data_IF_660501526257
#
_entry.id   IF_660501526257
#
_cell.length_a   1.000
_cell.length_b   1.000
_cell.length_c   1.000
_cell.angle_alpha   90.00
_cell.angle_beta   90.00
_cell.angle_gamma   90.00
#
_symmetry.space_group_name_H-M   'P 1'
#
loop_
_entity.id
_entity.type
_entity.pdbx_description
1 polymer ?
#
# COMPACT_ATOMS: atom_id res chain seq x y z
N UNK A 1 5.13 1.24 16.10
CA UNK A 1 5.94 1.03 14.88
C UNK A 1 5.39 1.51 13.37
N UNK A 2 5.35 2.68 12.94
CA UNK A 2 4.48 3.23 11.77
C UNK A 2 3.22 3.89 12.96
N UNK A 3 2.81 3.66 13.59
CA UNK A 3 1.74 4.18 14.59
C UNK A 3 2.93 5.35 15.26
N UNK A 4 3.76 5.35 15.68
CA UNK A 4 4.82 6.27 16.39
C UNK A 4 4.51 8.00 15.18
N UNK A 5 4.15 7.64 13.82
CA UNK A 5 4.25 9.01 13.08
C UNK A 5 2.96 9.37 13.08
N UNK A 6 1.93 8.63 13.94
CA UNK A 6 0.66 9.02 13.70
C UNK A 6 0.10 10.26 14.79
N UNK A 7 1.15 10.38 15.60
CA UNK A 7 0.66 11.71 16.92
C UNK A 7 0.01 12.72 16.69
N UNK A 8 -0.47 13.27 15.31
CA UNK A 8 -1.50 14.26 15.24
C UNK A 8 -2.86 13.48 14.05
N UNK A 9 -3.11 12.32 13.94
CA UNK A 9 -3.75 11.88 13.02
C UNK A 9 -3.92 10.27 13.29
N UNK A 10 -4.19 9.89 14.41
CA UNK A 10 -4.09 8.22 14.35
C UNK A 10 -4.92 7.53 13.74
N UNK A 11 -6.28 7.97 13.52
CA UNK A 11 -7.51 7.72 12.85
C UNK A 11 -7.20 7.25 11.14
N UNK A 12 -6.65 8.39 11.18
CA UNK A 12 -6.20 8.52 9.43
C UNK A 12 -5.63 7.36 9.34
N UNK A 13 -4.10 7.52 9.84
CA UNK A 13 -2.95 6.71 9.82
C UNK A 13 -4.23 5.39 9.74
N UNK A 14 -4.83 4.80 10.60
CA UNK A 14 -4.79 3.42 10.75
C UNK A 14 -5.77 3.06 9.30
N UNK A 15 -7.21 3.85 9.37
CA UNK A 15 -7.76 3.94 8.00
C UNK A 15 -7.02 3.57 6.72
N UNK A 16 -6.02 4.55 6.86
CA UNK A 16 -5.36 4.48 5.30
C UNK A 16 -4.46 3.36 5.14
N UNK A 17 -3.77 2.92 6.34
CA UNK A 17 -3.05 1.88 5.77
C UNK A 17 -3.77 0.55 5.98
N UNK A 18 -4.79 0.12 6.84
CA UNK A 18 -5.86 -0.82 6.68
C UNK A 18 -6.23 -1.39 4.97
N UNK A 19 -6.83 0.14 4.72
CA UNK A 19 -7.61 0.19 3.22
C UNK A 19 -6.18 0.04 2.25
N UNK A 20 -5.36 0.89 2.18
CA UNK A 20 -4.18 0.25 1.27
C UNK A 20 -3.82 -0.86 1.52
N UNK A 21 -3.44 -1.90 2.64
CA UNK A 21 -2.75 -3.06 2.66
C UNK A 21 -4.12 -4.16 2.37
N UNK A 22 -4.83 -3.93 2.25
CA UNK A 22 -6.18 -4.83 2.44
C UNK A 22 -5.99 -4.67 0.64
N UNK A 23 -6.31 -3.78 0.10
CA UNK A 23 -6.35 -4.01 -1.46
C UNK A 23 -4.55 -4.43 -1.74
N UNK A 24 -4.09 -4.08 -2.10
CA UNK A 24 -2.95 -4.43 -1.99
C UNK A 24 -2.88 -6.31 -1.78
N UNK A 25 -3.34 -6.87 -1.08
CA UNK A 25 -3.57 -8.29 -0.52
C UNK A 25 -4.34 -8.69 -1.49
N UNK A 26 -5.89 -8.06 -1.65
CA UNK A 26 -6.43 -8.48 -2.70
C UNK A 26 -6.27 -8.29 -3.91
N UNK A 27 -5.78 -7.53 -4.68
CA UNK A 27 -5.37 -7.04 -5.92
C UNK A 27 -3.87 -7.64 -6.38
N UNK A 28 -2.98 -7.75 -5.24
CA UNK A 28 -1.55 -7.74 -5.80
C UNK A 28 -1.27 -9.76 -5.82
N UNK A 29 -1.85 -10.25 -4.30
CA UNK A 29 -1.74 -11.18 -4.22
C UNK A 29 -2.81 -12.02 -4.76
N UNK A 30 -4.09 -11.74 -4.98
CA UNK A 30 -5.46 -12.51 -5.73
C UNK A 30 -4.63 -12.56 -7.02
N UNK A 31 -5.01 -11.85 -7.87
CA UNK A 31 -4.62 -11.42 -9.07
C UNK A 31 -3.33 -12.18 -9.31
N UNK A 32 -2.28 -11.89 -8.64
CA UNK A 32 -0.74 -12.93 -8.76
C UNK A 32 -0.91 -13.92 -8.74
N UNK A 33 -1.37 -14.14 -7.92
CA UNK A 33 -1.88 -15.78 -7.89
C UNK A 33 -2.80 -16.60 -8.77
N UNK A 34 -3.29 -16.06 -9.00
CA UNK A 34 -4.41 -16.18 -11.05
C UNK A 34 -3.49 -16.20 -11.75
N UNK A 35 -2.80 -15.02 -11.78
CA UNK A 35 -1.46 -15.26 -13.46
C UNK A 35 -0.65 -16.01 -12.69
N UNK A 36 0.00 -16.14 -11.86
CA UNK A 36 1.17 -16.83 -11.96
C UNK A 36 0.25 -18.94 -11.68
N UNK A 37 -0.66 -19.42 -11.31
CA UNK A 37 -1.04 -20.00 -11.04
C UNK A 37 -2.06 -20.79 -11.88
N UNK A 38 -3.12 -19.92 -11.88
CA UNK A 38 -4.32 -20.30 -12.58
C UNK A 38 -4.49 -20.54 -14.09
N UNK A 39 -4.09 -19.09 -14.67
CA UNK A 39 -3.93 -18.87 -15.67
C UNK A 39 -3.00 -19.96 -16.92
N UNK A 40 -1.27 -20.43 -16.10
CA UNK A 40 -0.67 -21.38 -16.80
C UNK A 40 -1.20 -22.63 -16.96
N UNK A 41 -2.01 -23.06 -15.34
CA UNK A 41 -3.11 -24.38 -15.38
C UNK A 41 -4.06 -24.71 -16.70
N UNK A 42 -5.30 -23.50 -16.59
CA UNK A 42 -6.12 -23.37 -17.42
C UNK A 42 -5.61 -24.02 -18.87
N UNK A 43 -4.18 -23.08 -19.82
CA UNK A 43 -4.07 -22.66 -20.75
C UNK A 43 -3.63 -24.36 -21.15
N UNK A 44 -2.62 -24.99 -20.22
CA UNK A 44 -2.71 -26.28 -20.28
C UNK A 44 -3.58 -27.50 -20.51
N UNK A 45 -4.87 -26.79 -19.77
CA UNK A 45 -5.85 -27.73 -19.67
C UNK A 45 -7.59 -27.52 -20.21
N UNK A 46 -7.69 -26.84 -21.79
CA UNK A 46 -8.66 -26.35 -22.30
C UNK A 46 -8.71 -25.39 -22.31
N UNK A 47 -7.88 -24.43 -22.22
CA UNK A 47 -7.59 -22.83 -22.46
C UNK A 47 -7.87 -21.98 -21.56
N UNK A 48 -8.04 -20.87 -21.37
CA UNK A 48 -8.27 -19.39 -20.64
C UNK A 48 -9.86 -18.83 -20.63
N UNK A 49 -10.95 -19.25 -20.07
CA UNK A 49 -12.02 -18.20 -20.31
C UNK A 49 -11.50 -17.13 -20.61
N UNK A 50 -12.81 -16.93 -21.94
CA UNK A 50 -12.33 -15.54 -22.47
C UNK A 50 -13.52 -14.36 -21.88
N UNK A 51 -14.58 -15.07 -20.75
CA UNK A 51 -15.21 -14.38 -19.73
C UNK A 51 -14.59 -14.88 -18.20
N UNK A 52 -14.81 -12.84 -17.70
CA UNK A 52 -14.39 -13.31 -16.34
C UNK A 52 -15.53 -14.24 -15.24
N UNK A 53 -14.66 -14.89 -14.48
CA UNK A 53 -15.92 -15.36 -13.18
C UNK A 53 -16.87 -14.50 -12.30
N UNK A 54 -18.20 -15.00 -12.40
CA UNK A 54 -19.38 -14.24 -11.80
C UNK A 54 -17.96 -13.56 -10.47
N UNK A 55 -18.71 -12.10 -10.00
CA UNK A 55 -18.00 -11.83 -9.35
C UNK A 55 -16.95 -11.89 -8.73
N UNK A 56 -15.85 -11.83 -10.09
CA UNK A 56 -14.35 -10.53 -10.36
C UNK A 56 -14.88 -9.51 -10.24
N UNK A 57 -15.64 -8.55 -11.12
CA UNK A 57 -15.52 -7.75 -10.97
C UNK A 57 -15.37 -6.89 -9.76
N UNK A 58 -16.98 -7.13 -9.33
CA UNK A 58 -17.06 -7.02 -7.58
C UNK A 58 -15.85 -6.95 -6.63
N UNK A 59 -15.03 -8.17 -6.78
CA UNK A 59 -14.17 -8.12 -5.83
C UNK A 59 -13.07 -6.76 -5.86
N UNK A 60 -13.11 -6.99 -7.20
CA UNK A 60 -11.96 -6.01 -7.99
C UNK A 60 -12.25 -4.39 -7.54
N UNK A 61 -13.56 -3.92 -7.41
CA UNK A 61 -14.09 -2.67 -7.27
C UNK A 61 -14.51 -2.66 -6.14
N UNK A 62 -14.47 -3.55 -5.21
CA UNK A 62 -14.55 -3.31 -3.93
C UNK A 62 -12.62 -3.15 -3.16
N UNK A 63 -11.94 -4.17 -3.71
CA UNK A 63 -10.60 -3.27 -3.55
C UNK A 63 -9.96 -2.30 -4.14
N UNK A 64 -10.67 -1.95 -5.48
CA UNK A 64 -10.44 -0.01 -5.88
C UNK A 64 -10.70 0.71 -5.05
N UNK A 65 -12.12 0.58 -4.54
CA UNK A 65 -12.57 1.12 -3.25
C UNK A 65 -11.55 1.46 -1.96
N UNK A 66 -10.99 0.37 -1.39
CA UNK A 66 -10.48 0.21 -0.25
C UNK A 66 -8.85 1.22 -0.70
N UNK A 67 -8.31 0.51 -2.04
CA UNK A 67 -7.16 1.60 -2.43
C UNK A 67 -7.13 2.88 -2.09
N UNK A 68 -8.45 3.37 -3.19
CA UNK A 68 -8.79 4.97 -3.20
C UNK A 68 -8.90 5.58 -1.78
N UNK A 69 -10.17 4.98 -0.97
CA UNK A 69 -10.12 5.68 0.33
C UNK A 69 -8.81 5.13 1.20
N UNK A 70 -7.98 4.60 1.24
CA UNK A 70 -7.10 3.95 2.39
C UNK A 70 -5.74 5.20 1.91
N UNK A 71 -5.63 5.15 0.82
CA UNK A 71 -4.42 5.99 -0.12
C UNK A 71 -4.91 7.34 -0.03
N UNK A 72 -6.40 8.13 0.17
CA UNK A 72 -6.57 9.52 0.17
C UNK A 72 -6.62 10.07 1.48
N UNK A 73 -6.99 8.96 2.81
CA UNK A 73 -6.78 8.90 4.42
C UNK A 73 -5.70 9.11 4.63
N UNK A 74 -4.40 7.76 3.89
CA UNK A 74 -3.02 8.10 4.18
C UNK A 74 -1.95 9.19 4.01
N UNK A 75 -2.35 9.96 3.05
CA UNK A 75 -1.86 10.94 1.89
C UNK A 75 -2.36 12.06 2.77
N UNK A 76 -3.67 12.29 3.45
CA UNK A 76 -4.20 13.25 4.12
C UNK A 76 -3.14 13.04 5.55
N UNK A 77 -3.15 11.87 6.24
CA UNK A 77 -2.83 11.68 7.57
C UNK A 77 -1.33 12.59 7.26
N UNK A 78 -0.29 12.06 6.13
CA UNK A 78 0.94 12.02 5.89
C UNK A 78 0.86 13.92 5.92
N UNK A 79 0.37 14.93 5.49
CA UNK A 79 0.56 16.24 5.35
C UNK A 79 -0.26 16.68 6.25
N UNK A 80 -1.27 15.89 7.28
CA UNK A 80 -1.45 16.60 8.60
C UNK A 80 -0.49 17.05 9.58
N UNK A 81 0.04 15.15 9.27
CA UNK A 81 1.44 14.85 10.72
C UNK A 81 2.39 15.76 10.61
N UNK A 82 2.92 15.88 9.47
CA UNK A 82 4.42 16.57 8.61
C UNK A 82 5.63 15.60 8.91
N UNK A 83 5.13 14.09 9.41
CA UNK A 83 6.39 13.78 9.62
C UNK A 83 6.90 12.82 8.84
N UNK A 84 6.43 12.70 7.77
CA UNK A 84 7.13 12.50 6.22
C UNK A 84 7.34 13.47 5.47
N UNK A 85 7.97 13.66 4.03
CA UNK A 85 7.92 14.79 3.09
C UNK A 85 6.65 14.61 2.20
N UNK A 86 5.98 16.51 2.61
CA UNK A 86 4.83 16.11 1.78
C UNK A 86 4.33 15.81 0.34
N UNK A 87 5.32 15.65 -0.29
CA UNK A 87 5.11 14.96 -1.53
C UNK A 87 4.72 13.28 -1.75
N UNK A 88 5.17 12.88 -0.80
CA UNK A 88 4.98 11.27 -0.60
C UNK A 88 3.37 11.36 -0.22
N UNK A 89 2.99 12.34 0.29
CA UNK A 89 0.95 12.19 0.65
C UNK A 89 0.71 12.92 -0.86
N UNK A 90 1.01 13.74 -1.16
CA UNK A 90 0.61 14.08 -2.36
C UNK A 90 0.80 12.79 -3.64
N UNK A 91 1.63 12.38 -3.68
CA UNK A 91 1.87 11.33 -4.53
C UNK A 91 0.78 10.11 -4.41
N UNK A 92 0.64 9.91 -3.10
CA UNK A 92 -0.56 8.61 -2.81
C UNK A 92 -1.96 9.27 -3.60
N UNK A 93 -2.38 10.60 -3.16
CA UNK A 93 -3.79 10.88 -3.66
C UNK A 93 -3.40 11.28 -5.15
N UNK A 94 -2.81 11.94 -5.56
CA UNK A 94 -2.76 12.22 -7.29
C UNK A 94 -2.30 10.71 -8.37
N UNK A 95 -1.75 9.52 -7.71
CA UNK A 95 -1.46 8.41 -8.36
C UNK A 95 -3.23 7.52 -8.15
N UNK A 96 -3.55 7.85 -7.21
CA UNK A 96 -4.87 7.27 -6.88
C UNK A 96 -6.13 7.93 -8.04
N UNK A 97 -6.34 9.26 -8.04
CA UNK A 97 -7.25 10.11 -8.57
C UNK A 97 -6.53 9.97 -10.34
N UNK A 98 -5.71 9.97 -10.18
CA UNK A 98 -5.01 9.53 -11.84
C UNK A 98 -5.82 8.42 -12.60
N UNK A 99 -5.22 7.20 -11.47
CA UNK A 99 -5.01 5.77 -11.49
C UNK A 99 -7.19 5.47 -12.18
N UNK A 100 -8.01 6.31 -11.13
CA UNK A 100 -9.39 6.59 -11.21
C UNK A 100 -10.06 6.95 -12.66
N UNK A 101 -9.14 7.92 -12.68
CA UNK A 101 -9.59 8.52 -14.40
C UNK A 101 -8.65 7.68 -15.31
N UNK A 102 -8.14 6.79 -15.69
CA UNK A 102 -7.64 5.40 -16.74
C UNK A 102 -6.91 6.42 -17.80
N UNK A 103 -5.88 6.12 -17.46
CA UNK A 103 -4.98 6.99 -18.84
C UNK A 103 -4.94 5.57 -19.53
N UNK A 104 -4.88 6.40 -21.11
CA UNK A 104 -4.84 5.55 -22.04
C UNK A 104 -3.22 4.93 -22.77
N UNK A 105 -3.18 3.82 -22.93
CA UNK A 105 -2.34 2.98 -23.61
C UNK A 105 -1.22 2.61 -22.74
N UNK A 106 0.25 2.83 -22.44
CA UNK A 106 1.05 2.44 -21.96
C UNK A 106 1.19 3.80 -20.65
N UNK A 107 0.25 4.55 -20.69
CA UNK A 107 0.24 5.49 -19.79
C UNK A 107 -0.41 5.52 -18.31
N UNK A 108 -1.45 4.31 -18.85
CA UNK A 108 -2.40 3.64 -17.61
C UNK A 108 -1.37 2.73 -16.39
N UNK A 109 -0.27 2.33 -16.46
CA UNK A 109 0.94 2.06 -15.60
C UNK A 109 1.65 2.91 -14.90
N UNK A 110 1.45 4.46 -15.31
CA UNK A 110 2.35 5.78 -14.56
C UNK A 110 1.31 5.75 -12.96
N UNK A 111 -0.20 6.12 -12.99
CA UNK A 111 0.02 5.93 -11.00
C UNK A 111 0.08 4.99 -10.44
N UNK A 112 0.34 3.46 -10.92
CA UNK A 112 1.02 2.75 -10.03
C UNK A 112 2.09 2.57 -9.80
N UNK A 113 3.00 3.16 -10.70
CA UNK A 113 4.34 2.99 -10.39
C UNK A 113 5.21 4.35 -9.81
N UNK A 114 4.13 5.43 -9.82
CA UNK A 114 3.92 7.03 -8.46
C UNK A 114 3.60 5.96 -7.43
N UNK A 115 2.41 5.71 -7.35
CA UNK A 115 1.68 4.76 -6.19
C UNK A 115 2.46 3.98 -5.15
N UNK A 116 3.40 2.77 -5.59
CA UNK A 116 4.77 2.19 -5.58
C UNK A 116 5.84 2.77 -4.93
N UNK A 117 6.39 3.89 -5.70
CA UNK A 117 7.54 4.63 -5.33
C UNK A 117 7.43 5.63 -4.12
N UNK A 118 5.89 5.91 -4.53
CA UNK A 118 5.27 6.54 -3.11
C UNK A 118 5.51 5.76 -1.46
N UNK A 119 4.88 4.38 -1.62
CA UNK A 119 4.97 3.84 -0.64
C UNK A 119 6.31 2.99 -0.08
N UNK A 120 7.26 2.94 -1.28
CA UNK A 120 8.58 2.16 -0.60
C UNK A 120 9.26 3.47 -0.34
N UNK A 121 9.25 4.48 -0.84
CA UNK A 121 9.91 6.21 0.18
C UNK A 121 9.23 5.94 1.81
N UNK A 122 8.19 5.70 1.63
CA UNK A 122 7.25 5.58 3.18
C UNK A 122 8.21 4.23 3.90
N UNK A 123 8.10 3.71 3.10
CA UNK A 123 8.66 2.51 4.49
C UNK A 123 10.72 2.74 4.54
N UNK A 124 11.13 2.76 3.64
CA UNK A 124 12.80 3.50 3.71
C UNK A 124 13.18 4.67 4.78
N UNK A 125 12.14 5.82 4.55
CA UNK A 125 12.06 6.65 5.25
C UNK A 125 11.90 6.02 7.02
N UNK A 126 10.64 5.32 6.80
CA UNK A 126 10.15 4.80 8.53
C UNK A 126 11.26 3.58 9.32
N UNK A 127 12.01 3.14 8.58
CA UNK A 127 12.92 1.99 8.34
C UNK A 127 14.54 2.97 8.92
N UNK A 128 14.80 4.31 8.36
CA UNK A 128 16.32 5.33 8.72
C UNK A 128 15.25 5.73 9.85
N UNK A 129 14.70 5.89 10.18
CA UNK A 129 14.45 6.81 11.54
C UNK A 129 14.17 5.94 12.63
N UNK A 130 14.60 4.97 12.66
CA UNK A 130 14.61 3.82 14.06
C UNK A 130 15.83 4.51 14.79
N UNK A 131 16.12 4.09 16.08
CA UNK A 131 16.48 4.41 17.25
C UNK A 131 17.55 3.30 16.61
N UNK A 132 18.82 2.73 16.97
CA UNK A 132 19.23 1.35 16.93
C UNK A 132 19.51 0.71 18.19
N UNK A 133 19.16 -0.31 18.25
CA UNK A 133 18.56 -1.50 19.07
C UNK A 133 19.90 -1.48 20.59
N UNK A 134 20.69 -0.94 19.82
CA UNK A 134 22.15 -0.88 20.68
C UNK A 134 21.71 -0.37 21.97
N UNK A 135 20.82 0.52 21.94
CA UNK A 135 20.36 1.40 23.20
C UNK A 135 19.59 0.50 23.95
N UNK A 136 19.09 0.14 24.15
CA UNK A 136 18.10 -0.77 24.29
C UNK A 136 19.10 -1.96 25.18
N UNK A 137 19.91 -2.56 24.70
CA UNK A 137 20.59 -3.93 25.31
C UNK A 137 21.17 -3.31 26.31
N UNK A 138 21.98 -1.99 26.03
CA UNK A 138 22.88 -1.32 27.30
C UNK A 138 22.18 -0.74 28.66
N UNK A 139 21.08 -0.42 28.15
CA UNK A 139 20.14 -0.10 29.25
C UNK A 139 19.44 -1.78 30.06
N UNK A 140 19.48 -2.43 29.55
CA UNK A 140 18.77 -3.36 29.95
C UNK A 140 20.01 -3.78 30.83
N UNK A 141 21.30 -4.26 30.42
CA UNK A 141 22.32 -4.50 30.96
C UNK A 141 22.67 -3.65 32.06
N UNK A 142 22.59 -2.32 32.08
CA UNK A 142 22.80 -1.54 33.38
C UNK A 142 21.99 -1.69 34.28
N UNK A 143 20.54 -1.81 33.88
CA UNK A 143 19.42 -2.34 35.15
C UNK A 143 19.88 -3.56 35.70
N UNK A 144 20.10 -4.42 35.04
CA UNK A 144 20.78 -6.00 35.66
C UNK A 144 21.48 -5.96 36.12
N UNK A 145 23.06 -5.12 36.76
CA UNK A 145 24.28 -5.00 36.93
C UNK A 145 24.13 -4.37 38.37
N UNK A 146 22.94 -3.29 38.64
CA UNK A 146 22.52 -2.74 39.87
C UNK A 146 21.90 -3.42 40.34
#
# INVERSE_FOLDING_TARGET
MILTFAGRAPKLHIVGYTGVFAALVMLNIGEGTTEAFVKPYLAAHGGIPAQEPSGFAAFEGVALLALVVGSICLGIAILRARTLPWWIGAALIASCLIGALGLPGAWFLLPDGVFFAALFAVGTIALRGRPEPADATVKHAATAAA
#
